data_IF_698416893920
#
_entry.id   IF_698416893920
#
_cell.length_a   1.000
_cell.length_b   1.000
_cell.length_c   1.000
_cell.angle_alpha   90.00
_cell.angle_beta   90.00
_cell.angle_gamma   90.00
#
_symmetry.space_group_name_H-M   'P 1'
#
loop_
_entity.id
_entity.type
_entity.pdbx_description
1 polymer ?
#
# COMPACT_ATOMS: atom_id res chain seq x y z
N UNK A 1 0.32 -20.93 19.44
CA UNK A 1 0.28 -20.39 17.73
C UNK A 1 0.81 -21.04 16.89
N UNK A 2 1.62 -22.20 17.05
CA UNK A 2 2.30 -22.83 15.70
C UNK A 2 1.77 -23.63 14.85
N UNK A 3 0.50 -23.86 15.22
CA UNK A 3 -0.27 -24.63 13.58
C UNK A 3 -0.51 -23.96 12.36
N UNK A 4 -0.12 -22.59 12.96
CA UNK A 4 -1.00 -21.56 11.31
C UNK A 4 0.12 -20.46 11.26
N UNK A 5 1.30 -20.65 12.37
CA UNK A 5 2.44 -19.49 11.97
C UNK A 5 2.88 -19.47 10.43
N UNK A 6 3.07 -20.76 9.82
CA UNK A 6 3.59 -20.21 8.28
C UNK A 6 2.27 -19.83 7.55
N UNK A 7 1.44 -20.09 7.58
CA UNK A 7 0.50 -19.60 6.64
C UNK A 7 -0.09 -18.42 6.90
N UNK A 8 -0.24 -18.23 8.50
CA UNK A 8 -0.24 -15.99 8.79
C UNK A 8 1.27 -15.63 7.85
N UNK A 9 2.38 -15.88 7.84
CA UNK A 9 3.34 -15.19 7.59
C UNK A 9 3.47 -14.97 5.81
N UNK A 10 2.71 -16.54 5.11
CA UNK A 10 2.68 -16.39 3.68
C UNK A 10 1.06 -15.57 3.42
N UNK A 11 0.44 -15.65 4.09
CA UNK A 11 -0.75 -14.28 3.85
C UNK A 11 -0.07 -12.92 3.86
N UNK A 12 0.67 -12.70 4.93
CA UNK A 12 0.61 -11.24 5.24
C UNK A 12 1.93 -11.20 3.77
N UNK A 13 2.78 -11.66 3.60
CA UNK A 13 3.88 -11.72 2.02
C UNK A 13 2.36 -11.69 0.96
N UNK A 14 1.80 -12.37 0.84
CA UNK A 14 0.98 -12.34 -0.04
C UNK A 14 -0.06 -10.90 -0.15
N UNK A 15 -0.68 -10.43 0.44
CA UNK A 15 -1.34 -9.21 1.06
C UNK A 15 -0.01 -8.08 0.98
N UNK A 16 1.27 -7.94 1.51
CA UNK A 16 1.95 -7.31 1.03
C UNK A 16 2.60 -7.01 -0.29
N UNK A 17 2.80 -8.00 -1.24
CA UNK A 17 3.16 -7.99 -2.94
C UNK A 17 1.51 -7.44 -3.64
N UNK A 18 0.37 -7.86 -2.91
CA UNK A 18 -0.68 -7.85 -3.50
C UNK A 18 -0.98 -6.02 -3.50
N UNK A 19 -0.33 -5.40 -2.46
CA UNK A 19 -0.57 -3.66 -2.19
C UNK A 19 0.49 -2.86 -2.45
N UNK A 20 1.51 -3.71 -2.77
CA UNK A 20 2.24 -3.41 -3.49
C UNK A 20 2.66 -3.02 -5.07
N UNK A 21 2.11 -4.62 -5.63
CA UNK A 21 1.65 -4.19 -7.01
C UNK A 21 0.35 -3.18 -7.59
N UNK A 22 -0.72 -3.08 -7.07
CA UNK A 22 -1.45 -2.08 -7.07
C UNK A 22 -0.93 -0.67 -6.86
N UNK A 23 -0.11 -0.34 -5.55
CA UNK A 23 0.07 0.91 -5.71
C UNK A 23 1.17 1.37 -6.58
N UNK A 24 2.18 0.42 -6.40
CA UNK A 24 3.27 0.80 -8.05
C UNK A 24 2.57 1.40 -9.21
N UNK A 25 1.51 0.23 -9.59
CA UNK A 25 0.68 0.60 -10.75
C UNK A 25 0.36 1.97 -10.82
N UNK A 26 -0.16 2.52 -10.05
CA UNK A 26 -0.41 4.20 -9.60
C UNK A 26 0.69 4.83 -9.71
N UNK A 27 1.60 4.15 -9.05
CA UNK A 27 2.97 5.21 -9.34
C UNK A 27 3.38 5.44 -10.65
N UNK A 28 3.43 4.13 -11.28
CA UNK A 28 3.80 4.36 -12.59
C UNK A 28 3.19 5.01 -13.88
N UNK A 29 1.45 5.09 -13.38
CA UNK A 29 0.85 6.34 -14.18
C UNK A 29 1.31 7.40 -14.01
N UNK A 30 1.74 8.08 -12.87
CA UNK A 30 2.32 9.29 -12.15
C UNK A 30 3.44 9.29 -13.24
N UNK A 31 4.31 8.74 -13.54
CA UNK A 31 5.50 8.78 -14.24
C UNK A 31 5.45 8.93 -15.93
N UNK A 32 4.12 7.32 -15.98
CA UNK A 32 4.30 8.40 -17.32
C UNK A 32 3.06 8.83 -18.04
N UNK A 33 2.30 9.00 -17.20
CA UNK A 33 0.53 10.03 -17.64
C UNK A 33 0.51 11.24 -16.82
N UNK A 34 1.87 12.18 -16.29
CA UNK A 34 1.48 12.80 -15.24
C UNK A 34 0.21 13.45 -15.23
N UNK A 35 0.18 14.16 -16.84
CA UNK A 35 -1.41 14.81 -16.92
C UNK A 35 -2.52 14.21 -16.41
N UNK A 36 -3.10 12.58 -16.70
CA UNK A 36 -3.56 11.99 -15.58
C UNK A 36 -3.74 11.79 -14.45
N UNK A 37 -2.89 12.30 -13.94
CA UNK A 37 -2.08 11.98 -12.24
C UNK A 37 -2.41 13.26 -11.90
N UNK A 38 -2.42 14.21 -12.60
CA UNK A 38 -2.95 15.94 -12.11
C UNK A 38 -4.70 15.78 -12.06
N UNK A 39 -5.18 15.78 -13.22
CA UNK A 39 -6.24 15.69 -13.48
C UNK A 39 -6.74 14.71 -12.06
N UNK A 40 -6.25 13.48 -11.98
CA UNK A 40 -6.55 12.49 -10.15
C UNK A 40 -6.95 13.56 -8.85
N UNK A 41 -5.66 14.30 -8.61
CA UNK A 41 -5.45 15.33 -7.87
C UNK A 41 -6.59 16.56 -7.96
N UNK A 42 -7.00 16.75 -8.69
CA UNK A 42 -7.99 17.97 -8.99
C UNK A 42 -9.04 17.33 -8.75
N UNK A 43 -9.47 16.68 -9.32
CA UNK A 43 -11.15 15.56 -8.87
C UNK A 43 -10.95 15.21 -7.83
N UNK A 44 -10.20 14.61 -7.09
CA UNK A 44 -10.74 13.73 -6.10
C UNK A 44 -10.07 14.20 -4.64
N UNK A 45 -9.03 14.90 -4.68
CA UNK A 45 -8.11 15.57 -3.99
C UNK A 45 -8.32 17.65 -3.72
N UNK A 46 -9.33 17.69 -4.69
CA UNK A 46 -9.62 19.23 -4.69
C UNK A 46 -8.15 19.98 -5.09
N UNK A 47 -7.03 19.65 -5.43
CA UNK A 47 -5.82 20.36 -5.88
C UNK A 47 -5.17 20.57 -7.24
N UNK A 48 -6.05 21.68 -7.91
CA UNK A 48 -5.80 22.02 -9.23
C UNK A 48 -4.58 22.71 -9.37
N UNK A 49 -4.48 22.65 -10.40
CA UNK A 49 -2.43 23.52 -11.32
C UNK A 49 -1.75 22.85 -10.76
N UNK A 50 -1.66 21.39 -10.32
CA UNK A 50 -0.17 20.81 -10.13
C UNK A 50 0.07 20.88 -11.59
N UNK A 51 1.54 20.88 -11.60
CA UNK A 51 2.44 20.94 -13.00
C UNK A 51 3.09 19.69 -12.76
N UNK A 52 3.42 19.24 -13.65
CA UNK A 52 4.45 17.87 -14.22
C UNK A 52 5.23 17.58 -13.11
N UNK A 53 6.33 18.32 -13.23
CA UNK A 53 7.40 18.50 -12.19
C UNK A 53 7.22 17.81 -11.07
N UNK A 54 5.84 19.25 -10.15
CA UNK A 54 5.51 18.65 -9.03
C UNK A 54 4.98 16.75 -8.74
N UNK A 55 4.28 16.32 -9.87
CA UNK A 55 3.58 14.94 -9.95
C UNK A 55 4.62 14.07 -10.10
N UNK A 56 5.59 14.21 -10.53
CA UNK A 56 7.34 13.11 -11.07
C UNK A 56 7.57 13.14 -9.48
N UNK A 57 7.69 14.45 -8.97
CA UNK A 57 8.32 14.69 -7.59
C UNK A 57 7.22 14.03 -6.32
N UNK A 58 6.33 14.06 -6.36
CA UNK A 58 5.78 13.15 -5.96
C UNK A 58 5.91 11.30 -6.04
N UNK A 59 5.73 11.05 -7.12
CA UNK A 59 6.08 9.78 -7.67
C UNK A 59 7.49 8.99 -7.36
N UNK A 60 8.37 9.89 -7.33
CA UNK A 60 9.56 9.58 -7.19
C UNK A 60 9.80 9.14 -5.13
N UNK A 61 9.35 10.11 -4.46
CA UNK A 61 8.89 10.39 -3.26
C UNK A 61 7.77 8.16 -3.11
N UNK A 62 6.82 8.89 -3.62
CA UNK A 62 5.55 7.16 -3.21
C UNK A 62 6.83 5.79 -3.83
N UNK A 63 7.47 6.20 -5.10
CA UNK A 63 8.56 5.00 -5.35
C UNK A 63 8.99 4.65 -4.12
N UNK A 64 9.63 5.25 -3.27
CA UNK A 64 11.25 5.45 -2.67
C UNK A 64 9.84 4.57 -1.21
N UNK A 65 9.07 5.31 -1.02
CA UNK A 65 8.21 4.32 -0.14
C UNK A 65 7.75 2.57 -0.42
N UNK A 66 7.45 2.29 -1.65
CA UNK A 66 6.85 1.17 -1.94
C UNK A 66 8.00 0.30 -1.73
N UNK A 67 9.21 0.65 -1.68
CA UNK A 67 10.41 0.00 -1.85
C UNK A 67 10.37 -0.45 -0.73
N UNK A 68 10.23 0.77 0.33
CA UNK A 68 10.90 -0.07 1.72
C UNK A 68 9.62 -0.60 2.21
N UNK A 69 8.23 -0.44 1.98
CA UNK A 69 7.38 -1.03 2.34
C UNK A 69 7.70 -2.38 2.10
N UNK A 70 7.26 -3.30 0.63
CA UNK A 70 7.99 -4.03 0.35
C UNK A 70 9.27 -4.82 0.59
N UNK A 71 10.07 -4.12 0.83
CA UNK A 71 11.22 -4.61 1.52
C UNK A 71 11.04 -4.92 3.50
N UNK A 72 9.77 -4.29 4.05
CA UNK A 72 9.37 -3.95 5.22
C UNK A 72 10.56 -3.45 6.26
N UNK A 73 10.98 -2.26 5.82
CA UNK A 73 11.69 -1.23 6.18
C UNK A 73 11.29 -0.69 7.33
N UNK A 74 11.38 -0.03 8.34
CA UNK A 74 10.78 0.54 9.66
C UNK A 74 8.89 0.27 9.42
N UNK A 75 8.48 -0.98 9.48
CA UNK A 75 7.30 -1.44 8.87
C UNK A 75 5.84 -0.23 9.77
N UNK A 76 6.48 0.05 10.91
CA UNK A 76 5.56 0.83 11.80
C UNK A 76 5.04 2.36 10.81
N UNK A 77 6.35 2.90 9.96
CA UNK A 77 6.34 3.69 9.45
C UNK A 77 5.81 3.82 8.39
N UNK A 78 6.31 3.10 7.37
CA UNK A 78 6.10 2.20 5.91
C UNK A 78 4.96 1.71 5.58
N UNK A 79 3.91 0.72 6.91
CA UNK A 79 2.92 0.39 6.29
C UNK A 79 1.48 0.89 6.73
N UNK A 80 2.09 2.19 7.66
CA UNK A 80 1.48 2.88 8.31
C UNK A 80 1.13 4.39 7.31
N UNK A 81 2.08 4.36 6.76
CA UNK A 81 2.05 5.48 5.20
C UNK A 81 0.97 5.28 4.21
N UNK A 82 1.47 3.71 3.77
CA UNK A 82 1.03 2.69 2.60
C UNK A 82 -0.62 3.06 2.81
N UNK A 83 -1.19 2.23 4.62
CA UNK A 83 -2.21 2.48 4.69
C UNK A 83 -3.27 3.87 5.26
N UNK A 84 -2.26 5.02 4.93
CA UNK A 84 -2.75 6.25 4.99
C UNK A 84 -3.01 6.81 3.44
N UNK A 85 -2.15 6.99 2.90
CA UNK A 85 -2.44 6.72 1.34
C UNK A 85 -3.46 6.16 0.46
N UNK A 86 -3.57 5.18 0.82
CA UNK A 86 -4.88 4.38 0.62
C UNK A 86 -6.05 4.37 1.07
N UNK A 87 -6.14 5.07 2.12
CA UNK A 87 -7.44 5.46 3.30
C UNK A 87 -7.84 6.57 2.39
N UNK A 88 -6.92 8.08 2.44
CA UNK A 88 -6.80 8.71 1.85
C UNK A 88 -7.85 8.89 0.31
N UNK A 89 -7.11 7.65 -0.44
CA UNK A 89 -7.34 7.56 -2.02
C UNK A 89 -9.03 7.07 -1.74
N UNK A 90 -9.38 6.17 -1.01
CA UNK A 90 -10.38 5.22 -0.68
C UNK A 90 -11.52 6.49 -0.17
N UNK A 91 -11.07 7.26 0.58
CA UNK A 91 -12.64 8.35 1.31
C UNK A 91 -12.59 9.53 0.57
N UNK A 92 -11.49 9.96 -0.19
CA UNK A 92 -11.62 10.55 -1.25
C UNK A 92 -12.67 10.44 -2.96
N UNK A 93 -12.62 8.87 -2.71
CA UNK A 93 -13.59 9.20 -3.80
C UNK A 93 -15.27 8.09 -3.38
N UNK A 94 -15.61 9.09 -1.97
CA UNK A 94 -16.61 8.43 -1.33
C UNK A 94 -18.05 8.73 -2.45
N UNK A 95 -17.83 9.55 -2.78
CA UNK A 95 -19.05 9.48 -4.20
C UNK A 95 -19.27 8.82 -5.02
N UNK A 96 -18.45 7.80 -5.37
CA UNK A 96 -18.28 6.56 -6.62
C UNK A 96 -19.05 5.75 -5.89
N UNK A 97 -19.12 5.70 -4.74
CA UNK A 97 -19.68 4.30 -4.26
C UNK A 97 -20.87 4.41 -4.31
N UNK A 98 -21.30 5.31 -4.03
CA UNK A 98 -22.94 5.95 -4.45
C UNK A 98 -23.63 5.42 -5.74
N UNK A 99 -22.91 5.51 -6.69
CA UNK A 99 -23.22 4.97 -8.00
C UNK A 99 -22.89 4.10 -8.46
N UNK A 100 -22.47 2.76 -8.05
CA UNK A 100 -21.72 1.40 -7.95
C UNK A 100 -21.91 0.52 -9.32
N UNK A 101 -23.29 1.31 -10.30
CA UNK A 101 -23.15 0.38 -11.18
C UNK A 101 -21.89 1.28 -12.57
N UNK A 102 -21.58 2.06 -12.19
CA UNK A 102 -21.47 3.12 -12.95
C UNK A 102 -19.07 3.21 -12.79
N UNK A 103 -19.43 2.84 -11.52
CA UNK A 103 -17.87 2.98 -10.64
C UNK A 103 -17.43 1.55 -10.30
N UNK A 104 -18.59 0.54 -10.59
CA UNK A 104 -17.95 -0.62 -9.89
C UNK A 104 -16.71 -1.30 -9.46
N UNK A 105 -15.46 -0.83 -10.57
CA UNK A 105 -13.86 -1.42 -10.04
C UNK A 105 -13.29 -0.70 -8.76
N UNK A 106 -14.19 0.37 -8.42
CA UNK A 106 -13.86 1.85 -7.09
C UNK A 106 -14.69 0.75 -5.85
N UNK A 107 -14.84 -0.58 -5.97
CA UNK A 107 -14.78 -1.21 -4.65
C UNK A 107 -14.17 -2.38 -4.09
N UNK A 108 -12.77 -2.39 -5.10
CA UNK A 108 -11.56 -2.85 -5.45
C UNK A 108 -10.71 -2.34 -3.95
N UNK A 109 -10.96 -0.71 -3.65
CA UNK A 109 -10.40 -0.44 -2.93
C UNK A 109 -10.60 -0.32 -1.29
N UNK A 110 -11.66 -1.04 -1.69
CA UNK A 110 -12.08 -1.96 0.09
C UNK A 110 -11.78 -3.34 0.50
N UNK A 111 -11.60 -3.88 -0.12
CA UNK A 111 -10.42 -5.16 0.12
C UNK A 111 -8.87 -5.21 0.56
N UNK A 112 -8.90 -4.10 -0.59
CA UNK A 112 -7.52 -3.48 -0.62
C UNK A 112 -6.54 -2.47 0.72
N UNK A 113 -7.81 -1.59 1.28
CA UNK A 113 -7.97 -1.07 2.20
C UNK A 113 -8.07 -1.81 3.73
N UNK A 114 -8.61 -2.96 3.76
CA UNK A 114 -8.73 -4.43 4.84
C UNK A 114 -6.91 -4.46 4.73
N UNK A 115 -6.53 -5.10 3.57
CA UNK A 115 -5.24 -5.80 3.47
C UNK A 115 -4.01 -5.00 4.32
N UNK A 116 -4.15 -3.33 4.25
CA UNK A 116 -3.45 -2.43 4.49
C UNK A 116 -3.68 -2.07 5.88
N UNK A 117 -5.16 -2.31 6.51
CA UNK A 117 -5.13 -2.32 7.75
C UNK A 117 -4.82 -3.73 8.60
N UNK A 118 -4.83 -5.01 8.28
CA UNK A 118 -4.44 -6.44 7.73
C UNK A 118 -2.68 -6.18 8.24
N UNK A 119 -2.17 -5.70 7.39
CA UNK A 119 -0.61 -5.51 7.63
C UNK A 119 -0.26 -4.83 8.35
N UNK A 120 -0.78 -3.58 8.78
CA UNK A 120 -0.43 -2.85 9.65
C UNK A 120 -0.85 -3.11 11.01
N UNK A 121 -1.54 -4.13 11.68
CA UNK A 121 -1.87 -4.35 12.88
C UNK A 121 -1.05 -5.25 12.79
N UNK A 122 -0.97 -6.23 11.82
CA UNK A 122 -0.03 -7.74 12.31
C UNK A 122 1.66 -7.29 11.32
N UNK A 123 1.86 -5.92 11.38
CA UNK A 123 3.21 -5.99 10.94
C UNK A 123 4.45 -6.45 11.85
N UNK A 124 3.92 -6.78 13.29
CA UNK A 124 5.46 -7.22 13.72
C UNK A 124 5.65 -9.37 13.35
N UNK A 125 4.82 -9.77 13.02
CA UNK A 125 4.49 -10.90 12.60
C UNK A 125 4.71 -10.89 11.13
N UNK A 126 4.78 -10.25 10.45
CA UNK A 126 4.98 -10.39 9.02
C UNK A 126 6.61 -10.10 8.71
N UNK A 127 7.08 -11.16 8.40
CA UNK A 127 8.34 -11.30 8.66
C UNK A 127 9.22 -12.29 7.11
N UNK A 128 8.05 -12.93 6.44
CA UNK A 128 8.69 -13.32 5.10
C UNK A 128 9.30 -12.30 4.45
N UNK A 129 10.32 -12.26 3.95
CA UNK A 129 11.39 -11.58 2.69
C UNK A 129 11.12 -10.14 3.41
N UNK A 130 11.31 -9.82 4.59
CA UNK A 130 11.68 -8.44 4.97
C UNK A 130 13.09 -8.48 5.58
N UNK A 131 13.48 -6.97 5.38
CA UNK A 131 15.08 -6.79 5.86
C UNK A 131 14.71 -6.91 7.48
N UNK A 132 15.48 -8.14 8.18
CA UNK A 132 15.05 -8.48 9.26
C UNK A 132 14.83 -9.70 9.63
N UNK A 133 13.77 -10.06 8.67
CA UNK A 133 13.06 -11.14 8.87
C UNK A 133 13.85 -12.35 9.56
N UNK A 134 15.03 -12.53 8.70
CA UNK A 134 15.81 -14.05 8.94
C UNK A 134 16.16 -14.11 10.74
N UNK A 135 16.58 -12.90 10.76
CA UNK A 135 17.00 -12.57 12.29
C UNK A 135 15.65 -12.89 13.36
N UNK A 136 14.41 -12.57 13.18
CA UNK A 136 13.80 -12.84 14.08
C UNK A 136 13.18 -14.23 13.87
N UNK A 137 13.00 -14.21 12.69
CA UNK A 137 12.75 -16.12 12.87
C UNK A 137 13.88 -16.96 13.17
N UNK A 138 15.25 -16.86 13.43
CA UNK A 138 16.32 -17.64 13.88
C UNK A 138 16.22 -17.18 15.72
N UNK A 139 15.91 -16.45 15.93
CA UNK A 139 15.76 -16.20 17.40
C UNK A 139 14.25 -16.92 18.07
N UNK A 140 13.35 -16.74 17.42
CA UNK A 140 12.10 -17.81 17.67
C UNK A 140 12.51 -19.30 17.68
N UNK A 141 13.09 -19.67 16.64
CA UNK A 141 13.84 -20.80 16.53
C UNK A 141 14.32 -21.76 17.52
N UNK A 142 15.34 -20.87 17.87
CA UNK A 142 16.04 -21.00 18.85
C UNK A 142 15.24 -21.07 20.39
N UNK A 143 14.06 -20.36 20.53
CA UNK A 143 13.79 -20.33 21.54
C UNK A 143 12.99 -21.31 21.76
N UNK A 144 12.88 -22.43 21.24
CA UNK A 144 11.67 -23.84 21.23
C UNK A 144 12.23 -24.82 21.51
#
# INVERSE_FOLDING_TARGET
MTKYADRIRISLLLLRLGVFLVITMWTLDKFFNPGHAAAIFEKFYAIGGMGEGIVIAIAVIEMVLLLLFVTGVKKTLTYGLVLLLHAGSTFSAFKQYLDPFDHLLFFAAWPMLAACVALFMLREIDTCFTLGGKQARLEEEAAR
#
